data_IF_689477134138
#
_entry.id   IF_689477134138
#
_cell.length_a   1.000
_cell.length_b   1.000
_cell.length_c   1.000
_cell.angle_alpha   90.00
_cell.angle_beta   90.00
_cell.angle_gamma   90.00
#
_symmetry.space_group_name_H-M   'P 1'
#
loop_
_entity.id
_entity.type
_entity.pdbx_description
1 polymer ?
#
# COMPACT_ATOMS: atom_id res chain seq x y z
N UNK A 1 -7.81 20.54 32.85
CA UNK A 1 -6.73 20.34 32.33
C UNK A 1 -6.54 18.98 31.67
N UNK A 2 -7.10 18.34 32.60
CA UNK A 2 -7.41 16.32 31.89
C UNK A 2 -8.40 16.22 30.43
N UNK A 3 -9.31 17.25 30.34
CA UNK A 3 -9.94 16.95 29.69
C UNK A 3 -9.59 17.29 28.14
N UNK A 4 -8.70 18.75 28.02
CA UNK A 4 -8.44 18.95 26.96
C UNK A 4 -7.13 17.92 26.45
N UNK A 5 -6.85 17.56 27.48
CA UNK A 5 -5.13 16.28 27.02
C UNK A 5 -6.01 15.54 26.08
N UNK A 6 -7.41 14.84 26.68
CA UNK A 6 -8.09 13.94 26.17
C UNK A 6 -8.25 14.12 24.65
N UNK A 7 -9.39 15.36 24.65
CA UNK A 7 -9.50 15.82 23.53
C UNK A 7 -8.12 15.97 22.44
N UNK A 8 -7.37 16.66 23.13
CA UNK A 8 -5.98 16.89 21.66
C UNK A 8 -5.09 14.98 21.76
N UNK A 9 -5.33 14.20 22.81
CA UNK A 9 -5.45 13.17 22.09
C UNK A 9 -6.08 12.07 21.16
N UNK A 10 -7.61 12.36 21.42
CA UNK A 10 -8.17 11.98 20.26
C UNK A 10 -8.30 12.34 18.80
N UNK A 11 -8.03 13.27 18.67
CA UNK A 11 -7.92 14.16 17.71
C UNK A 11 -6.44 13.99 16.85
N UNK A 12 -5.59 13.43 17.66
CA UNK A 12 -4.35 13.02 17.31
C UNK A 12 -4.52 12.00 16.68
N UNK A 13 -5.11 10.81 17.56
CA UNK A 13 -5.36 9.51 17.16
C UNK A 13 -6.34 9.19 15.94
N UNK A 14 -7.20 10.18 15.57
CA UNK A 14 -8.28 9.82 15.05
C UNK A 14 -7.44 10.32 13.46
N UNK A 15 -6.98 11.79 13.53
CA UNK A 15 -6.12 12.17 12.46
C UNK A 15 -4.96 11.08 11.74
N UNK A 16 -4.32 10.53 12.50
CA UNK A 16 -3.55 8.77 12.56
C UNK A 16 -3.67 8.24 11.99
N UNK A 17 -5.54 7.55 12.42
CA UNK A 17 -6.33 6.29 12.00
C UNK A 17 -6.70 6.69 10.34
N UNK A 18 -7.16 8.15 10.47
CA UNK A 18 -7.87 8.57 9.15
C UNK A 18 -6.86 8.28 7.57
N UNK A 19 -5.17 8.67 8.13
CA UNK A 19 -4.52 8.85 7.22
C UNK A 19 -4.10 7.90 6.87
N UNK A 20 -3.89 6.35 8.03
CA UNK A 20 -3.73 4.48 7.51
C UNK A 20 -5.37 3.87 6.97
N UNK A 21 -5.93 4.87 7.12
CA UNK A 21 -6.90 4.12 6.22
C UNK A 21 -7.78 4.53 4.76
N UNK A 22 -6.79 5.64 4.27
CA UNK A 22 -7.11 6.00 3.27
C UNK A 22 -5.85 5.43 2.67
N UNK A 23 -5.00 5.30 3.15
CA UNK A 23 -2.87 4.16 2.50
C UNK A 23 -3.67 2.88 2.22
N UNK A 24 -4.48 2.30 3.47
CA UNK A 24 -5.00 1.07 3.24
C UNK A 24 -6.07 0.82 1.97
N UNK A 25 -6.79 1.92 1.71
CA UNK A 25 -7.74 1.62 0.44
C UNK A 25 -7.01 1.85 -0.91
N UNK A 26 -5.79 2.62 -0.95
CA UNK A 26 -5.37 3.03 -1.75
C UNK A 26 -4.11 1.49 -1.77
N UNK A 27 -3.91 0.18 -1.27
CA UNK A 27 -3.18 -0.16 -1.04
C UNK A 27 -3.73 -1.00 -1.77
N UNK A 28 -5.13 -1.40 -1.34
CA UNK A 28 -6.29 -2.69 -1.53
C UNK A 28 -6.38 -2.24 -3.42
N UNK A 29 -6.57 -0.98 -3.97
CA UNK A 29 -6.60 -0.98 -5.26
C UNK A 29 -5.30 -1.11 -6.12
N UNK A 30 -3.80 -1.04 -6.05
CA UNK A 30 -3.03 -1.43 -6.74
C UNK A 30 -2.71 -3.01 -6.69
N UNK A 31 -2.80 -3.66 -5.77
CA UNK A 31 -2.85 -5.11 -5.48
C UNK A 31 -4.06 -5.79 -6.68
N UNK A 32 -5.27 -4.83 -6.63
CA UNK A 32 -6.16 -5.41 -7.51
C UNK A 32 -5.89 -5.06 -9.30
N UNK A 33 -5.38 -3.73 -9.30
CA UNK A 33 -4.87 -3.20 -10.65
C UNK A 33 -3.55 -3.95 -10.62
N UNK A 34 -2.58 -4.55 -10.44
CA UNK A 34 -1.46 -5.53 -10.50
C UNK A 34 -2.47 -7.07 -10.92
N UNK A 35 -3.11 -7.39 -10.22
CA UNK A 35 -3.71 -8.44 -10.55
C UNK A 35 -4.38 -8.66 -11.95
N UNK A 36 -5.71 -7.95 -12.38
CA UNK A 36 -5.99 -7.44 -13.04
C UNK A 36 -5.25 -7.80 -14.37
N UNK A 37 -4.00 -6.47 -13.96
CA UNK A 37 -2.75 -6.42 -15.27
C UNK A 37 -2.29 -7.76 -15.32
N UNK A 38 -2.00 -8.49 -14.20
CA UNK A 38 -1.10 -9.85 -14.75
C UNK A 38 -2.78 -11.23 -14.61
N UNK A 39 -3.62 -10.58 -15.36
CA UNK A 39 -5.06 -11.36 -15.68
C UNK A 39 -5.54 -12.46 -14.84
N UNK A 40 -5.39 -12.44 -13.63
CA UNK A 40 -5.87 -12.88 -12.15
C UNK A 40 -4.93 -13.96 -11.83
N UNK A 41 -3.14 -14.22 -12.70
CA UNK A 41 -2.09 -14.82 -12.12
C UNK A 41 -2.07 -14.38 -10.69
N UNK A 42 -1.80 -15.05 -9.48
CA UNK A 42 -1.39 -14.46 -8.37
C UNK A 42 -0.30 -15.20 -8.13
N UNK A 43 0.36 -16.17 -8.43
CA UNK A 43 2.03 -16.61 -8.43
C UNK A 43 2.77 -15.26 -9.51
N UNK A 44 2.28 -14.93 -10.58
CA UNK A 44 2.90 -14.08 -11.20
C UNK A 44 3.04 -12.97 -9.92
N UNK A 45 1.81 -12.57 -9.79
CA UNK A 45 2.19 -11.36 -8.41
C UNK A 45 2.77 -11.36 -7.37
N UNK A 46 3.02 -12.42 -6.94
CA UNK A 46 3.59 -12.61 -6.07
C UNK A 46 5.71 -12.70 -6.10
N UNK A 47 5.89 -13.07 -7.29
CA UNK A 47 7.01 -13.52 -8.05
C UNK A 47 7.67 -11.49 -8.17
N UNK A 48 6.36 -10.86 -8.77
CA UNK A 48 6.60 -9.89 -9.15
C UNK A 48 6.80 -8.49 -7.59
N UNK A 49 5.56 -8.72 -6.54
CA UNK A 49 6.35 -8.33 -5.64
C UNK A 49 7.78 -8.80 -4.46
N UNK A 50 7.45 -10.14 -4.51
CA UNK A 50 8.79 -10.67 -4.10
C UNK A 50 10.31 -9.85 -5.02
N UNK A 51 10.12 -9.59 -6.33
CA UNK A 51 11.21 -9.14 -7.05
C UNK A 51 11.29 -7.78 -6.10
N UNK A 52 11.12 -6.51 -6.07
CA UNK A 52 10.82 -5.24 -6.18
C UNK A 52 11.38 -5.54 -4.65
N UNK A 53 10.37 -6.68 -3.85
CA UNK A 53 11.20 -6.23 -2.19
C UNK A 53 12.52 -7.08 -2.19
N UNK A 54 12.64 -7.78 -2.49
CA UNK A 54 14.34 -8.03 -3.06
C UNK A 54 14.89 -7.17 -3.17
N UNK A 55 15.07 -6.02 -4.62
CA UNK A 55 15.82 -5.22 -4.42
C UNK A 55 16.03 -4.19 -3.49
N UNK A 56 14.90 -3.98 -3.11
CA UNK A 56 14.73 -2.69 -2.35
C UNK A 56 13.60 -3.33 -0.82
N UNK A 57 14.50 -3.86 0.04
CA UNK A 57 13.54 -4.53 1.70
C UNK A 57 13.26 -3.65 2.41
N UNK A 58 13.79 -2.10 2.04
CA UNK A 58 12.89 -0.71 2.98
C UNK A 58 11.30 -0.55 2.27
N UNK A 59 10.68 -0.96 1.31
CA UNK A 59 9.91 -0.88 0.95
C UNK A 59 8.68 -1.19 1.08
N UNK A 60 8.03 -0.24 1.51
CA UNK A 60 6.22 -1.96 1.68
C UNK A 60 5.55 -2.18 1.00
N UNK A 61 5.13 -3.37 1.25
CA UNK A 61 4.91 -4.42 0.29
C UNK A 61 3.37 -3.55 -0.82
N UNK A 62 3.16 -2.14 -0.50
CA UNK A 62 1.90 -1.46 -1.27
C UNK A 62 3.31 -0.90 -2.28
N UNK A 63 4.19 -0.40 -2.11
CA UNK A 63 4.79 0.59 -3.05
C UNK A 63 5.55 -0.53 -3.71
N UNK A 64 6.18 -1.76 -3.13
CA UNK A 64 6.23 -2.83 -4.64
C UNK A 64 5.27 -3.27 -5.22
N UNK A 65 4.17 -2.98 -4.89
CA UNK A 65 2.82 -3.54 -5.91
C UNK A 65 2.67 -2.08 -6.89
N UNK A 66 2.53 -1.12 -6.03
CA UNK A 66 2.68 0.14 -6.95
C UNK A 66 3.84 0.28 -8.08
N UNK A 67 4.95 -0.21 -7.71
CA UNK A 67 6.42 0.30 -8.88
C UNK A 67 5.72 -1.23 -9.88
N UNK A 68 5.96 -2.34 -9.26
CA UNK A 68 5.62 -3.53 -10.01
C UNK A 68 4.54 -3.21 -11.08
N UNK A 69 3.41 -2.45 -10.61
CA UNK A 69 2.76 -1.96 -11.43
C UNK A 69 3.07 -0.98 -12.65
N UNK A 70 3.75 -0.07 -12.26
CA UNK A 70 4.15 0.94 -12.69
C UNK A 70 5.52 0.27 -13.98
N UNK A 71 5.79 -0.38 -13.77
CA UNK A 71 6.92 -1.01 -14.31
C UNK A 71 6.15 -1.90 -15.91
N UNK A 72 5.08 -2.81 -15.28
CA UNK A 72 4.49 -3.61 -15.80
C UNK A 72 3.76 -2.72 -16.80
N UNK A 73 3.09 -1.90 -16.79
CA UNK A 73 2.42 -0.57 -17.65
C UNK A 73 2.86 -0.16 -18.26
N UNK A 74 4.60 0.28 -18.23
CA UNK A 74 5.23 0.80 -18.94
C UNK A 74 5.84 0.01 -19.82
N UNK A 75 6.39 -1.35 -19.49
CA UNK A 75 7.23 -2.20 -20.51
C UNK A 75 5.94 -2.85 -21.35
N UNK A 76 4.54 -2.38 -21.69
CA UNK A 76 3.54 -2.86 -22.20
C UNK A 76 3.39 -1.82 -23.17
#
# INVERSE_FOLDING_TARGET
>A
MHIIIFAALAVTLYWYFSRNAKRAAVVCDFEKDLLRACRGDREKLERLLRHEQSINPSISRTEAAEIALHRYKRDQ
#
